data_IF_406685923943
#
_entry.id   IF_406685923943
#
_cell.length_a   1.000
_cell.length_b   1.000
_cell.length_c   1.000
_cell.angle_alpha   90.00
_cell.angle_beta   90.00
_cell.angle_gamma   90.00
#
_symmetry.space_group_name_H-M   'P 1'
#
loop_
_entity.id
_entity.type
_entity.pdbx_description
1 polymer ?
#
# COMPACT_ATOMS: atom_id res chain seq x y z
N UNK A 1 11.94 28.35 5.13
CA UNK A 1 11.44 26.86 4.46
C UNK A 1 10.52 26.07 5.34
N UNK A 2 9.89 25.19 4.80
CA UNK A 2 9.20 24.15 5.06
C UNK A 2 10.19 22.93 5.05
N UNK A 3 10.23 22.11 6.28
CA UNK A 3 11.19 20.92 6.13
C UNK A 3 10.20 20.18 5.19
N UNK A 4 10.12 19.34 4.56
CA UNK A 4 9.62 17.84 3.81
C UNK A 4 10.74 16.29 3.26
N UNK A 5 9.88 16.02 4.30
CA UNK A 5 10.73 14.82 3.65
C UNK A 5 9.92 13.93 2.62
N UNK A 6 10.62 12.69 1.96
CA UNK A 6 9.75 12.34 1.15
C UNK A 6 10.13 10.58 0.99
N UNK A 7 8.86 10.35 1.34
CA UNK A 7 8.69 8.33 1.30
C UNK A 7 8.38 7.82 0.02
N UNK A 8 9.07 7.03 -0.89
CA UNK A 8 8.82 5.86 -1.56
C UNK A 8 7.47 4.58 -1.81
N UNK A 9 6.73 4.29 -2.40
CA UNK A 9 5.90 3.74 -1.64
C UNK A 9 5.71 2.92 -3.71
N UNK A 10 6.63 2.05 -4.02
CA UNK A 10 6.73 1.17 -5.06
C UNK A 10 5.55 -0.21 -4.32
N UNK A 11 5.11 -0.54 -6.01
CA UNK A 11 3.71 -1.53 -5.41
C UNK A 11 4.19 -2.74 -4.93
N UNK A 12 5.50 -3.16 -5.48
CA UNK A 12 5.84 -4.51 -4.89
C UNK A 12 6.59 -4.53 -3.56
N UNK A 13 6.65 -3.59 -2.89
CA UNK A 13 7.12 -3.58 -1.44
C UNK A 13 6.19 -3.14 -0.73
N UNK A 14 6.54 -3.53 1.10
CA UNK A 14 5.71 -2.81 1.82
C UNK A 14 5.75 -1.43 2.04
N UNK A 15 4.72 -1.03 2.47
CA UNK A 15 4.75 1.18 2.70
C UNK A 15 5.47 0.81 4.18
N UNK A 16 6.12 2.66 4.15
CA UNK A 16 7.25 2.48 5.38
C UNK A 16 6.60 3.02 6.64
N UNK A 17 7.62 2.69 7.48
CA UNK A 17 6.93 3.29 8.65
C UNK A 17 7.59 4.62 8.82
N UNK A 18 6.53 5.51 9.02
CA UNK A 18 7.14 7.00 8.73
C UNK A 18 6.89 7.90 9.99
N UNK A 19 7.76 8.94 10.53
CA UNK A 19 7.52 9.69 11.77
C UNK A 19 6.51 10.43 11.63
N UNK A 20 5.73 10.47 12.52
CA UNK A 20 4.38 11.45 12.64
C UNK A 20 4.68 12.75 13.60
N UNK A 21 5.27 13.95 13.34
CA UNK A 21 5.37 14.79 14.18
C UNK A 21 4.30 15.56 15.45
N UNK A 22 4.67 15.15 16.55
CA UNK A 22 3.85 15.41 17.82
C UNK A 22 4.15 17.09 18.01
N UNK A 23 3.23 17.18 18.97
CA UNK A 23 3.45 18.38 19.65
C UNK A 23 4.34 18.71 20.32
N UNK A 24 5.87 19.66 20.18
CA UNK A 24 6.93 20.06 21.34
C UNK A 24 6.20 20.29 22.57
N UNK A 25 6.98 19.60 23.46
CA UNK A 25 8.29 18.84 23.39
C UNK A 25 8.15 17.53 23.06
N UNK A 26 6.91 16.83 22.28
CA UNK A 26 7.18 15.67 22.37
C UNK A 26 7.58 15.08 20.92
N UNK A 27 8.61 13.47 20.95
CA UNK A 27 9.43 13.62 19.72
C UNK A 27 8.11 12.70 19.01
N UNK A 28 8.97 12.65 17.43
CA UNK A 28 7.71 11.91 16.53
C UNK A 28 7.46 10.49 16.72
N UNK A 29 6.21 10.51 16.60
CA UNK A 29 5.44 8.75 16.62
C UNK A 29 6.27 8.22 15.55
N UNK A 30 6.05 7.00 15.58
CA UNK A 30 6.57 5.77 14.42
C UNK A 30 5.15 5.57 13.66
N UNK A 31 4.50 5.82 12.53
CA UNK A 31 3.46 5.36 11.94
C UNK A 31 3.45 4.48 11.12
N UNK A 32 3.14 2.74 11.62
CA UNK A 32 3.52 1.73 10.48
C UNK A 32 2.40 1.77 9.20
N UNK A 33 2.68 2.19 8.10
CA UNK A 33 1.74 2.43 7.19
C UNK A 33 0.75 1.43 6.95
N UNK A 34 2.09 0.21 6.48
CA UNK A 34 1.30 -0.66 5.91
C UNK A 34 0.24 -1.90 6.90
N UNK A 35 0.91 -1.90 8.08
CA UNK A 35 0.08 -2.27 8.81
C UNK A 35 -1.67 -1.72 8.99
N UNK A 36 -1.48 0.08 9.13
CA UNK A 36 -2.67 0.56 9.14
C UNK A 36 -3.81 0.30 7.69
N UNK A 37 -2.73 0.51 7.07
CA UNK A 37 -3.56 -0.37 5.73
C UNK A 37 -4.44 -1.56 5.15
N UNK A 38 -3.70 -2.57 5.89
CA UNK A 38 -4.04 -3.99 5.83
C UNK A 38 -5.54 -3.97 7.10
N UNK A 39 -5.50 -3.45 8.08
CA UNK A 39 -6.74 -3.27 8.96
C UNK A 39 -7.34 -2.40 8.42
N UNK A 40 -7.88 -1.42 7.24
CA UNK A 40 -8.76 -0.43 6.80
C UNK A 40 -9.04 -1.41 6.15
N UNK A 41 -8.73 -2.22 4.90
CA UNK A 41 -9.15 -3.09 3.73
C UNK A 41 -9.87 -4.22 4.66
N UNK A 42 -9.54 -4.86 5.42
CA UNK A 42 -10.11 -5.76 6.02
C UNK A 42 -11.13 -5.53 7.01
N UNK A 43 -11.09 -4.61 7.06
CA UNK A 43 -12.55 -3.69 8.36
C UNK A 43 -13.66 -2.92 7.29
N UNK A 44 -13.28 -2.81 5.87
CA UNK A 44 -13.90 -2.13 5.07
C UNK A 44 -14.52 -3.35 4.15
N UNK A 45 -14.09 -4.49 4.50
CA UNK A 45 -13.81 -5.79 3.20
C UNK A 45 -14.09 -5.51 1.99
N UNK A 46 -12.83 -4.95 1.58
CA UNK A 46 -12.56 -4.50 0.13
C UNK A 46 -12.70 -6.19 -0.86
N UNK A 47 -11.90 -7.22 0.16
CA UNK A 47 -12.37 -8.16 -0.71
C UNK A 47 -13.23 -9.00 -1.18
N UNK A 48 -13.89 -8.37 -0.54
CA UNK A 48 -15.89 -8.78 -1.42
C UNK A 48 -16.23 -7.43 -2.13
N UNK A 49 -15.52 -6.39 -2.22
CA UNK A 49 -15.89 -5.75 -3.11
C UNK A 49 -15.16 -5.46 -4.65
N UNK A 50 -14.13 -5.50 -4.57
CA UNK A 50 -12.80 -5.60 -5.75
C UNK A 50 -12.80 -7.33 -6.42
N UNK A 51 -13.35 -7.03 -7.76
CA UNK A 51 -13.21 -7.79 -8.48
C UNK A 51 -11.48 -8.17 -9.07
N UNK A 52 -10.48 -8.76 -8.24
CA UNK A 52 -8.97 -9.02 -8.42
C UNK A 52 -9.23 -9.56 -9.85
N UNK A 53 -9.97 -9.92 -10.33
CA UNK A 53 -9.87 -10.82 -11.88
C UNK A 53 -9.42 -9.77 -12.82
N UNK A 54 -10.47 -8.93 -12.93
CA UNK A 54 -10.14 -7.67 -13.51
C UNK A 54 -9.01 -6.92 -13.60
N UNK A 55 -8.24 -6.74 -15.16
CA UNK A 55 -7.03 -5.66 -15.16
C UNK A 55 -7.26 -4.74 -13.64
N UNK A 56 -6.73 -4.01 -13.26
CA UNK A 56 -6.52 -2.95 -12.12
C UNK A 56 -6.81 -1.61 -13.21
N UNK A 57 -7.56 -0.54 -13.06
CA UNK A 57 -8.06 0.78 -13.42
C UNK A 57 -6.71 1.57 -14.40
N UNK A 58 -6.70 2.36 -14.90
CA UNK A 58 -5.56 3.09 -15.46
C UNK A 58 -4.83 4.35 -14.64
N UNK A 59 -4.00 4.59 -14.17
CA UNK A 59 -2.69 4.07 -15.19
C UNK A 59 -2.75 2.61 -15.45
N UNK A 60 -2.35 2.29 -16.67
CA UNK A 60 -1.53 0.92 -16.87
C UNK A 60 -0.16 0.75 -16.01
N UNK A 61 -0.22 -0.32 -15.60
CA UNK A 61 0.84 -0.33 -14.81
C UNK A 61 2.08 -0.95 -15.54
N UNK A 62 3.18 -0.47 -15.54
CA UNK A 62 4.51 -1.32 -16.14
C UNK A 62 4.76 -2.46 -17.09
N UNK A 63 5.24 -3.01 -17.49
CA UNK A 63 5.49 -4.66 -17.63
C UNK A 63 5.83 -5.24 -16.35
N UNK A 64 7.16 -5.03 -15.53
CA UNK A 64 7.31 -5.19 -14.50
C UNK A 64 6.51 -5.62 -12.85
N UNK A 65 5.91 -4.22 -13.06
CA UNK A 65 4.78 -4.33 -12.13
C UNK A 65 3.69 -5.20 -12.54
N UNK A 66 3.04 -5.36 -13.62
CA UNK A 66 1.93 -6.21 -14.36
C UNK A 66 2.07 -7.59 -14.08
N UNK A 67 3.41 -8.20 -14.50
CA UNK A 67 3.77 -9.18 -14.34
C UNK A 67 4.32 -10.03 -12.75
N UNK A 68 4.66 -8.85 -11.47
CA UNK A 68 4.81 -9.22 -10.07
C UNK A 68 3.41 -9.19 -9.49
N UNK A 69 2.31 -8.50 -10.35
CA UNK A 69 0.58 -8.61 -9.69
C UNK A 69 0.10 -9.77 -10.02
N UNK A 70 0.32 -10.39 -11.43
CA UNK A 70 -0.10 -11.40 -11.39
C UNK A 70 0.39 -12.49 -10.94
N UNK A 71 1.37 -12.63 -10.35
CA UNK A 71 2.01 -13.88 -9.62
C UNK A 71 1.58 -13.90 -8.51
N UNK A 72 1.58 -12.42 -7.75
CA UNK A 72 0.70 -12.13 -6.46
C UNK A 72 -0.65 -12.48 -5.99
N UNK A 73 -1.40 -12.03 -7.28
CA UNK A 73 -2.94 -12.44 -6.80
C UNK A 73 -3.11 -13.89 -7.26
N UNK A 74 -2.27 -14.61 -8.25
CA UNK A 74 -2.20 -16.04 -8.05
C UNK A 74 -1.81 -17.21 -6.81
N UNK A 75 -0.92 -16.50 -6.42
CA UNK A 75 -0.62 -16.87 -4.94
C UNK A 75 -1.17 -16.78 -3.80
N UNK A 76 -2.00 -15.40 -3.84
CA UNK A 76 -3.53 -15.35 -3.19
C UNK A 76 -4.42 -16.19 -3.08
N UNK A 77 -4.63 -16.78 -4.44
CA UNK A 77 -5.63 -17.35 -5.15
C UNK A 77 -6.80 -16.50 -5.52
N UNK A 78 -6.26 -15.41 -5.82
CA UNK A 78 -7.28 -14.07 -6.43
C UNK A 78 -7.24 -14.57 -8.13
N UNK A 79 -6.67 -14.85 -8.41
CA UNK A 79 -6.79 -15.23 -10.07
C UNK A 79 -6.16 -16.11 -10.29
N UNK A 80 -6.70 -17.05 -11.61
CA UNK A 80 -6.65 -18.76 -11.98
C UNK A 80 -5.36 -18.62 -12.63
#
# INVERSE_FOLDING_TARGET
>A
WPAVDIWVCPLDRPLPTVPVPLRRPDPDTPLPLTQLLHQVYRNARYDLRIDYRQPPPPPDLTPDEATWLDAHLRACGLRP
#
